data_IF_723741206215
#
_entry.id   IF_723741206215
#
_cell.length_a   1.000
_cell.length_b   1.000
_cell.length_c   1.000
_cell.angle_alpha   90.00
_cell.angle_beta   90.00
_cell.angle_gamma   90.00
#
_symmetry.space_group_name_H-M   'P 1'
#
loop_
_entity.id
_entity.type
_entity.pdbx_description
1 polymer ?
#
# COMPACT_ATOMS: atom_id res chain seq x y z
N UNK A 1 8.10 -7.92 2.36
CA UNK A 1 7.70 -9.84 2.99
C UNK A 1 8.67 -10.41 3.32
N UNK A 2 9.77 -10.66 2.83
CA UNK A 2 10.34 -11.92 3.31
C UNK A 2 11.10 -11.46 5.14
N UNK A 3 11.37 -9.82 5.29
CA UNK A 3 11.54 -9.11 6.66
C UNK A 3 10.29 -9.22 7.80
N UNK A 4 8.80 -9.42 6.63
CA UNK A 4 7.65 -9.61 7.71
C UNK A 4 7.45 -11.06 7.87
N UNK A 5 7.68 -12.08 7.47
CA UNK A 5 8.30 -13.24 7.85
C UNK A 5 9.04 -13.35 8.64
N UNK A 6 10.16 -13.05 9.06
CA UNK A 6 11.01 -13.17 10.40
C UNK A 6 11.98 -13.64 9.04
N UNK A 7 12.22 -13.55 7.77
CA UNK A 7 13.28 -13.98 7.32
C UNK A 7 14.81 -13.16 6.64
N UNK A 8 15.73 -13.22 7.45
CA UNK A 8 16.50 -12.15 6.83
C UNK A 8 17.55 -12.44 6.68
N UNK A 9 17.82 -13.90 7.02
CA UNK A 9 19.26 -14.69 6.06
C UNK A 9 18.80 -16.09 4.96
N UNK A 10 19.29 -16.78 4.52
CA UNK A 10 18.87 -17.67 4.09
C UNK A 10 18.87 -18.83 4.66
N UNK A 11 19.76 -18.94 6.34
CA UNK A 11 19.75 -19.98 7.15
C UNK A 11 18.37 -19.96 7.51
N UNK A 12 17.79 -19.09 7.55
CA UNK A 12 16.07 -18.93 8.51
C UNK A 12 15.28 -19.91 7.29
N UNK A 13 15.43 -20.01 6.50
CA UNK A 13 14.48 -20.99 5.34
C UNK A 13 14.56 -22.03 5.25
N UNK A 14 16.08 -22.41 5.15
CA UNK A 14 16.41 -23.66 5.77
C UNK A 14 16.19 -24.44 6.81
N UNK A 15 15.84 -23.73 8.19
CA UNK A 15 15.65 -24.41 9.39
C UNK A 15 14.15 -24.29 8.99
N UNK A 16 13.65 -23.08 8.75
CA UNK A 16 12.21 -23.60 8.41
C UNK A 16 11.44 -24.63 7.87
N UNK A 17 12.16 -24.74 6.83
CA UNK A 17 11.99 -26.03 5.65
C UNK A 17 12.22 -27.46 6.37
N UNK A 18 13.58 -27.80 7.32
CA UNK A 18 13.88 -28.52 8.24
C UNK A 18 13.17 -28.69 9.18
N UNK A 19 12.40 -27.98 9.82
CA UNK A 19 11.22 -27.97 11.03
C UNK A 19 10.01 -28.19 10.52
N UNK A 20 9.95 -28.09 9.52
CA UNK A 20 8.17 -27.64 8.99
C UNK A 20 7.69 -26.69 9.26
N UNK A 21 8.20 -25.36 9.87
CA UNK A 21 7.86 -24.24 10.44
C UNK A 21 6.89 -23.36 9.47
N UNK A 22 5.66 -23.22 9.14
CA UNK A 22 5.26 -22.22 8.22
C UNK A 22 4.03 -21.23 8.91
N UNK A 23 3.39 -21.17 8.73
CA UNK A 23 2.44 -19.79 8.57
C UNK A 23 1.23 -19.56 7.56
N UNK A 24 0.32 -19.89 7.84
CA UNK A 24 -0.55 -19.04 6.92
C UNK A 24 -0.63 -17.40 7.05
N UNK A 25 -0.34 -17.06 5.28
CA UNK A 25 -0.69 -15.59 5.47
C UNK A 25 -1.75 -15.33 4.66
N UNK A 26 -2.62 -13.96 4.72
CA UNK A 26 -3.41 -13.89 3.71
C UNK A 26 -3.11 -13.03 2.23
N UNK A 27 -3.93 -13.21 1.11
CA UNK A 27 -3.57 -12.36 0.30
C UNK A 27 -3.96 -10.71 -0.19
N UNK A 28 -3.45 -9.72 -0.27
CA UNK A 28 -4.53 -8.99 -0.98
C UNK A 28 -5.23 -9.30 -2.37
N UNK A 29 -6.30 -9.36 -2.88
CA UNK A 29 -6.93 -9.16 -4.00
C UNK A 29 -7.92 -8.32 -4.62
N UNK A 30 -7.74 -7.80 -6.07
CA UNK A 30 -8.76 -6.83 -6.84
C UNK A 30 -9.43 -7.62 -8.04
N UNK A 31 -10.54 -7.28 -7.75
CA UNK A 31 -11.26 -7.68 -8.81
C UNK A 31 -11.14 -6.37 -9.63
N UNK A 32 -11.15 -5.80 -11.09
CA UNK A 32 -11.02 -4.73 -12.41
C UNK A 32 -12.34 -5.02 -13.25
N UNK A 33 -13.35 -4.22 -13.22
CA UNK A 33 -14.23 -4.48 -14.14
C UNK A 33 -14.62 -5.91 -13.38
N UNK A 34 -15.02 -6.55 -14.82
CA UNK A 34 -15.69 -7.62 -14.93
C UNK A 34 -14.39 -8.99 -15.06
N UNK A 35 -12.94 -8.46 -15.20
CA UNK A 35 -12.17 -9.82 -14.80
C UNK A 35 -11.88 -10.21 -13.77
N UNK A 36 -11.51 -11.51 -13.58
CA UNK A 36 -10.98 -12.61 -12.87
C UNK A 36 -10.38 -11.68 -11.82
N UNK A 37 -10.32 -12.20 -10.67
CA UNK A 37 -9.53 -10.72 -9.51
C UNK A 37 -7.72 -11.30 -9.76
N UNK A 38 -7.30 -10.43 -9.20
CA UNK A 38 -5.69 -10.46 -9.83
C UNK A 38 -5.15 -10.14 -8.19
N UNK A 39 -4.09 -11.24 -7.62
CA UNK A 39 -3.39 -11.44 -6.02
C UNK A 39 -2.47 -10.26 -6.02
N UNK A 40 -2.75 -9.57 -4.83
CA UNK A 40 -0.91 -9.45 -4.38
C UNK A 40 -0.66 -9.71 -2.98
N UNK A 41 0.23 -9.41 -3.19
CA UNK A 41 0.93 -9.94 -1.43
C UNK A 41 1.48 -8.49 -0.33
N UNK A 42 1.88 -7.58 -1.80
CA UNK A 42 2.30 -6.37 -0.41
C UNK A 42 1.11 -5.17 -0.77
N UNK A 43 0.91 -4.53 -1.97
CA UNK A 43 0.31 -3.38 -2.23
C UNK A 43 -0.25 -3.48 -3.16
N UNK A 44 -1.47 -2.47 -3.57
CA UNK A 44 -2.19 -2.19 -4.49
C UNK A 44 -2.38 -0.62 -5.00
N UNK A 45 -2.46 -0.03 -5.91
CA UNK A 45 -2.31 1.20 -6.02
C UNK A 45 -3.00 1.72 -7.54
N UNK A 46 -3.79 3.21 -7.27
CA UNK A 46 -4.15 3.89 -8.54
C UNK A 46 -3.36 5.36 -8.03
N UNK A 47 -3.44 5.80 -9.65
CA UNK A 47 -3.05 7.15 -9.38
C UNK A 47 -1.33 7.63 -9.50
N UNK A 48 -0.48 6.56 -10.11
CA UNK A 48 0.61 7.27 -9.61
C UNK A 48 1.93 6.79 -8.94
N UNK A 49 1.57 5.62 -8.76
CA UNK A 49 2.66 5.05 -7.16
C UNK A 49 3.64 3.93 -7.75
N UNK A 50 4.47 3.84 -9.07
CA UNK A 50 5.37 3.11 -8.80
C UNK A 50 6.55 4.05 -8.09
N UNK A 51 6.76 5.34 -8.07
CA UNK A 51 7.83 5.66 -7.96
C UNK A 51 7.94 6.01 -5.92
N UNK A 52 6.74 5.84 -5.38
CA UNK A 52 6.71 5.90 -4.46
C UNK A 52 7.24 4.15 -3.47
N UNK A 53 7.12 3.40 -3.95
CA UNK A 53 7.38 1.91 -3.37
C UNK A 53 8.92 1.87 -3.48
N UNK A 54 9.66 2.92 -4.07
CA UNK A 54 11.16 2.52 -4.37
C UNK A 54 11.35 3.29 -3.04
N UNK A 55 10.64 4.96 -2.27
CA UNK A 55 10.78 5.63 -0.93
C UNK A 55 11.38 4.66 0.04
N UNK A 56 10.77 3.12 -0.22
CA UNK A 56 11.08 2.09 0.86
C UNK A 56 12.00 1.27 1.10
N UNK A 57 12.81 1.62 -0.42
CA UNK A 57 14.14 1.17 -0.44
C UNK A 57 15.42 1.37 0.48
N UNK A 58 15.10 2.62 0.97
CA UNK A 58 16.15 3.50 0.95
C UNK A 58 16.17 4.18 2.60
N UNK A 59 15.41 3.27 3.35
CA UNK A 59 15.13 3.66 4.60
C UNK A 59 15.89 3.22 5.91
N UNK A 60 17.51 2.83 5.65
CA UNK A 60 18.20 2.22 6.89
C UNK A 60 19.73 3.55 6.71
N UNK A 61 19.89 3.82 6.02
CA UNK A 61 21.54 4.88 5.63
C UNK A 61 21.06 6.38 6.23
N UNK A 62 21.05 6.60 7.74
CA UNK A 62 21.47 7.96 8.17
C UNK A 62 21.41 8.95 7.27
N UNK A 63 20.46 9.73 7.56
CA UNK A 63 20.94 11.39 6.80
C UNK A 63 21.18 12.14 5.49
N UNK A 64 21.03 11.04 4.20
CA UNK A 64 21.59 11.14 3.10
C UNK A 64 20.59 11.28 1.72
N UNK A 65 19.42 10.10 2.71
CA UNK A 65 18.92 9.94 1.17
C UNK A 65 16.80 10.34 0.75
N UNK A 66 16.64 10.95 2.26
CA UNK A 66 15.05 11.79 2.28
C UNK A 66 14.97 12.66 1.60
N UNK A 67 15.75 13.43 1.39
CA UNK A 67 15.42 14.68 0.31
C UNK A 67 15.04 14.33 -1.16
N UNK A 68 15.66 13.81 -1.53
CA UNK A 68 15.39 12.41 -2.96
C UNK A 68 14.54 11.89 -2.90
N UNK A 69 13.81 11.58 -1.67
CA UNK A 69 12.66 10.89 -2.00
C UNK A 69 11.56 12.24 -1.74
N UNK A 70 11.54 12.75 -0.83
CA UNK A 70 10.55 13.87 -0.97
C UNK A 70 10.40 14.38 -1.63
N UNK A 71 11.57 14.92 -2.52
CA UNK A 71 11.85 15.31 -4.26
C UNK A 71 10.70 14.70 -4.92
N UNK A 72 11.41 13.20 -5.12
CA UNK A 72 10.43 12.83 -6.25
C UNK A 72 8.84 12.47 -5.63
N UNK A 73 8.42 12.36 -4.26
CA UNK A 73 7.32 12.48 -3.57
C UNK A 73 6.63 13.61 -4.35
N UNK A 74 7.17 14.97 -4.07
CA UNK A 74 6.41 16.31 -5.00
C UNK A 74 6.59 16.16 -6.42
N UNK A 75 7.40 15.80 -7.20
CA UNK A 75 7.47 15.55 -8.30
C UNK A 75 5.89 14.66 -9.22
N UNK A 76 6.10 13.75 -8.68
CA UNK A 76 4.95 12.55 -8.57
C UNK A 76 3.59 13.36 -8.72
N UNK A 77 3.60 14.06 -7.22
CA UNK A 77 2.07 14.85 -6.97
C UNK A 77 1.55 15.74 -7.90
N UNK A 78 2.92 16.68 -8.10
CA UNK A 78 2.31 17.80 -9.52
C UNK A 78 2.42 17.46 -10.85
N UNK A 79 2.50 16.12 -11.03
CA UNK A 79 2.62 15.79 -12.15
C UNK A 79 1.58 14.92 -12.36
N UNK A 80 0.63 14.21 -11.24
CA UNK A 80 -0.13 13.86 -11.00
C UNK A 80 -1.48 14.47 -11.60
N UNK A 81 -2.73 13.94 -11.89
CA UNK A 81 -3.66 14.55 -12.15
C UNK A 81 -4.82 13.78 -11.40
N UNK A 82 -6.04 14.93 -10.62
CA UNK A 82 -6.80 14.51 -9.50
C UNK A 82 -7.75 13.06 -10.52
N UNK A 83 -8.02 12.22 -9.66
CA UNK A 83 -8.69 11.15 -10.04
C UNK A 83 -9.82 11.30 -9.29
N UNK A 84 -10.83 11.66 -9.95
CA UNK A 84 -12.41 11.85 -9.42
C UNK A 84 -13.04 10.56 -9.73
N UNK A 85 -13.49 9.93 -8.28
CA UNK A 85 -13.90 8.92 -7.77
C UNK A 85 -14.74 8.43 -6.85
N UNK A 86 -15.56 7.24 -6.96
CA UNK A 86 -16.41 7.15 -5.97
C UNK A 86 -15.54 5.87 -5.28
N UNK A 87 -15.21 5.99 -3.52
CA UNK A 87 -14.66 5.05 -2.53
C UNK A 87 -16.04 4.71 -1.38
N UNK A 88 -16.02 3.50 -2.04
CA UNK A 88 -17.45 2.88 -1.41
C UNK A 88 -19.09 3.80 -1.12
N UNK A 89 -18.98 4.54 -2.70
CA UNK A 89 -20.35 5.06 -3.31
C UNK A 89 -20.08 6.52 -2.84
N UNK A 90 -19.12 7.01 -1.99
CA UNK A 90 -18.82 8.23 -1.36
C UNK A 90 -17.99 9.21 -2.55
N UNK A 91 -18.91 10.13 -3.17
CA UNK A 91 -17.58 10.73 -4.65
C UNK A 91 -16.58 11.63 -3.42
N UNK A 92 -15.29 11.06 -4.26
CA UNK A 92 -14.07 12.17 -3.91
C UNK A 92 -13.13 12.50 -4.92
N UNK A 93 -12.39 13.47 -5.08
CA UNK A 93 -11.54 13.68 -5.58
C UNK A 93 -9.98 13.13 -4.81
N UNK A 94 -9.41 12.64 -5.72
CA UNK A 94 -7.80 11.80 -4.83
C UNK A 94 -7.16 11.75 -5.95
N UNK A 95 -5.47 12.69 -5.02
CA UNK A 95 -4.39 12.16 -5.76
C UNK A 95 -3.63 10.82 -6.16
N UNK A 96 -4.48 9.96 -5.07
CA UNK A 96 -4.09 8.79 -4.79
C UNK A 96 -4.57 7.60 -3.90
N UNK A 97 -4.83 6.43 -4.63
CA UNK A 97 -5.56 5.67 -3.49
C UNK A 97 -4.17 4.20 -3.66
N UNK A 98 -3.94 3.73 -1.95
CA UNK A 98 -2.95 2.74 -1.79
C UNK A 98 -4.14 1.90 -1.06
N UNK A 99 -3.92 0.59 -1.31
CA UNK A 99 -4.26 -0.63 -0.64
C UNK A 99 -3.13 -1.22 -0.44
N UNK A 100 -2.93 -1.54 0.81
CA UNK A 100 -1.41 -2.80 1.59
C UNK A 100 -2.89 -3.68 1.72
N UNK A 101 -1.76 -4.98 1.86
CA UNK A 101 -2.46 -6.33 2.23
C UNK A 101 -1.85 -6.26 4.04
N UNK A 102 -2.37 -6.32 4.71
CA UNK A 102 -2.47 -6.07 5.98
C UNK A 102 -2.28 -4.80 6.35
N UNK A 103 -2.47 -4.93 7.92
CA UNK A 103 -2.02 -3.73 8.65
C UNK A 103 -0.57 -3.14 8.97
N UNK A 104 -0.17 -2.16 8.26
CA UNK A 104 1.22 -1.02 8.13
C UNK A 104 1.21 -0.41 9.26
N UNK A 105 2.34 -0.44 10.54
CA UNK A 105 2.63 0.54 11.11
C UNK A 105 3.84 0.65 11.17
N UNK A 106 4.47 1.99 11.72
CA UNK A 106 3.15 3.18 12.23
C UNK A 106 2.66 3.75 11.48
N UNK A 107 1.31 4.38 11.81
CA UNK A 107 0.54 5.29 10.63
C UNK A 107 1.34 6.06 10.40
N UNK A 108 1.37 6.55 9.08
CA UNK A 108 2.19 7.69 7.69
C UNK A 108 2.25 6.93 6.70
N UNK A 109 2.76 7.55 5.79
CA UNK A 109 3.72 7.50 4.78
C UNK A 109 4.75 6.24 4.31
N UNK A 110 5.39 6.92 5.65
CA UNK A 110 6.73 5.72 6.41
C UNK A 110 6.66 4.62 7.22
N UNK A 111 5.19 3.69 6.70
CA UNK A 111 4.89 2.69 7.33
C UNK A 111 5.96 1.79 7.44
N UNK A 112 6.81 1.39 7.95
CA UNK A 112 7.55 0.07 7.88
C UNK A 112 7.64 -1.27 7.49
N UNK A 113 6.71 -1.80 8.71
CA UNK A 113 5.96 -3.11 9.24
C UNK A 113 4.90 -3.92 8.85
N UNK A 114 4.40 -4.95 8.85
CA UNK A 114 3.38 -5.69 8.94
C UNK A 114 3.31 -6.14 10.09
N UNK A 115 2.65 -6.05 11.84
CA UNK A 115 2.98 -6.76 12.70
C UNK A 115 2.05 -8.11 12.23
N UNK A 116 0.78 -7.83 11.76
CA UNK A 116 0.29 -9.25 11.67
C UNK A 116 -0.40 -9.72 10.23
N UNK A 117 0.14 -10.43 9.04
CA UNK A 117 -0.01 -10.86 8.05
C UNK A 117 -1.77 -11.80 7.36
N UNK A 118 -2.34 -11.84 8.82
CA UNK A 118 -3.26 -12.67 8.87
C UNK A 118 -4.70 -12.32 9.74
N UNK A 119 -4.41 -10.89 9.61
CA UNK A 119 -5.84 -10.28 10.15
C UNK A 119 -7.10 -9.56 9.58
N UNK A 120 -7.04 -10.31 8.24
CA UNK A 120 -8.11 -9.81 7.26
C UNK A 120 -8.76 -9.07 7.02
N UNK A 121 -7.14 -8.29 7.11
CA UNK A 121 -7.40 -6.35 6.87
C UNK A 121 -6.67 -5.72 6.00
N UNK A 122 -7.47 -5.44 4.96
CA UNK A 122 -6.83 -3.82 4.02
C UNK A 122 -6.15 -2.53 4.64
N UNK A 123 -5.22 -1.86 4.69
CA UNK A 123 -4.46 -0.34 5.23
C UNK A 123 -4.79 0.06 3.89
N UNK A 124 -6.51 0.85 4.15
CA UNK A 124 -6.21 1.40 2.81
C UNK A 124 -5.52 3.29 3.05
N UNK A 125 -5.46 3.87 1.78
CA UNK A 125 -4.94 5.28 2.41
C UNK A 125 -4.71 5.93 1.07
N UNK A 126 -5.66 7.41 1.17
CA UNK A 126 -5.61 8.42 0.31
C UNK A 126 -5.47 9.81 0.36
N UNK A 127 -4.91 10.64 -0.78
CA UNK A 127 -4.96 11.79 -0.95
C UNK A 127 -5.65 12.22 -1.52
N UNK A 128 -6.37 13.27 -0.18
CA UNK A 128 -7.78 13.79 -0.45
C UNK A 128 -7.38 15.49 -1.82
N UNK A 129 -7.49 15.23 -2.67
CA UNK A 129 -7.69 16.28 -4.03
C UNK A 129 -9.17 17.06 -3.91
N UNK A 130 -9.41 16.98 -3.13
CA UNK A 130 -11.34 18.13 -3.32
C UNK A 130 -10.57 18.67 -1.77
N UNK A 131 -9.56 19.45 -1.30
CA UNK A 131 -9.39 20.20 -0.26
C UNK A 131 -8.14 21.55 -0.55
N UNK A 132 -8.50 22.64 -0.70
CA UNK A 132 -7.58 23.66 -0.90
C UNK A 132 -6.10 23.50 -0.59
N UNK A 133 -5.38 23.81 -1.24
CA UNK A 133 -3.96 23.68 -0.99
C UNK A 133 -3.50 22.13 -1.09
N UNK A 134 -4.47 21.39 -1.04
CA UNK A 134 -4.21 20.11 -0.66
C UNK A 134 -2.97 19.02 -1.12
N UNK A 135 -2.12 19.73 -2.42
CA UNK A 135 -0.65 19.34 -2.48
C UNK A 135 0.31 19.80 -1.75
N UNK A 136 0.12 20.86 -1.24
CA UNK A 136 1.17 21.29 -0.41
C UNK A 136 0.61 21.36 0.96
N UNK A 137 -0.16 21.19 1.61
CA UNK A 137 -0.61 20.48 2.70
C UNK A 137 -0.22 19.37 2.72
N UNK A 138 -0.13 18.07 1.99
CA UNK A 138 0.09 16.96 2.19
C UNK A 138 1.44 16.80 2.14
N UNK A 139 2.38 17.70 1.43
CA UNK A 139 4.22 17.56 1.42
C UNK A 139 4.76 18.00 2.83
N UNK A 140 3.81 19.07 3.65
CA UNK A 140 4.20 19.56 4.33
C UNK A 140 4.08 18.80 5.67
N UNK A 141 2.48 18.40 5.63
CA UNK A 141 2.03 17.17 6.59
C UNK A 141 3.10 15.51 6.61
N UNK A 142 3.73 15.67 5.35
CA UNK A 142 4.48 14.73 5.21
C UNK A 142 6.08 14.40 5.59
N UNK A 143 6.77 16.17 5.55
CA UNK A 143 7.83 16.85 5.54
C UNK A 143 7.87 16.80 7.37
N UNK A 144 6.89 17.38 7.91
CA UNK A 144 6.88 17.20 9.13
C UNK A 144 5.94 16.26 10.31
N UNK A 145 5.79 15.14 9.75
CA UNK A 145 5.58 13.71 10.13
C UNK A 145 3.62 13.90 10.70
N UNK A 146 3.02 14.71 10.48
CA UNK A 146 2.06 15.15 10.89
C UNK A 146 0.71 14.46 10.04
N UNK A 147 1.20 13.80 8.77
CA UNK A 147 0.03 13.43 8.08
C UNK A 147 -1.08 13.00 8.99
N UNK A 148 -0.99 12.24 9.75
CA UNK A 148 -2.45 11.88 10.83
C UNK A 148 -3.21 12.74 11.14
N UNK A 149 -3.05 14.40 11.21
CA UNK A 149 -3.83 15.87 11.66
C UNK A 149 -3.79 16.11 10.40
N UNK A 150 -3.13 15.83 9.21
CA UNK A 150 -4.26 16.43 8.02
C UNK A 150 -5.62 15.95 7.25
N UNK A 151 -6.52 16.77 7.00
CA UNK A 151 -7.43 16.46 6.50
C UNK A 151 -7.21 15.92 4.96
N UNK A 152 -5.82 16.33 4.34
CA UNK A 152 -5.07 15.69 3.26
C UNK A 152 -5.25 14.41 3.04
N UNK A 153 -4.91 13.73 4.50
CA UNK A 153 -4.72 12.44 4.53
C UNK A 153 -5.95 11.80 4.85
N UNK A 154 -6.17 10.47 4.40
CA UNK A 154 -7.15 9.77 5.33
C UNK A 154 -6.56 8.36 5.23
N UNK A 155 -6.57 7.52 6.07
CA UNK A 155 -6.04 6.24 6.33
C UNK A 155 -7.28 5.64 7.06
N UNK A 156 -7.86 4.32 6.23
CA UNK A 156 -8.63 3.05 7.38
C UNK A 156 -8.21 1.73 7.44
N UNK A 157 -8.51 1.13 7.95
CA UNK A 157 -8.46 -0.54 8.16
C UNK A 157 -9.93 -0.90 8.11
N UNK A 158 -9.77 -1.78 6.66
CA UNK A 158 -11.10 -2.69 5.95
C UNK A 158 -11.17 -4.07 5.22
N UNK A 159 -12.17 -4.66 5.30
CA UNK A 159 -12.19 -6.00 4.84
C UNK A 159 -11.84 -6.10 3.03
N UNK A 160 -12.97 -5.06 2.91
CA UNK A 160 -13.49 -4.75 1.62
C UNK A 160 -13.24 -3.40 1.32
N UNK A 161 -12.90 -2.88 -0.25
CA UNK A 161 -12.88 -1.45 -0.33
C UNK A 161 -13.35 -1.81 -2.21
N UNK A 162 -14.26 -0.83 -1.83
CA UNK A 162 -14.43 -0.35 -3.94
C UNK A 162 -14.22 0.77 -4.15
N UNK A 163 -13.43 1.13 -5.04
CA UNK A 163 -13.27 2.17 -6.13
C UNK A 163 -13.83 2.26 -7.08
N UNK A 164 -14.69 3.26 -7.84
CA UNK A 164 -15.01 3.23 -8.99
C UNK A 164 -14.39 4.79 -9.58
N UNK A 165 -13.86 4.77 -10.68
CA UNK A 165 -13.36 5.73 -11.41
C UNK A 165 -14.32 6.71 -12.28
N UNK A 166 -14.43 7.74 -11.87
CA UNK A 166 -15.58 8.56 -12.98
C UNK A 166 -15.31 9.42 -14.01
N UNK A 167 -13.72 9.24 -14.52
CA UNK A 167 -13.18 9.45 -15.08
C UNK A 167 -12.41 8.79 -16.23
N UNK A 168 -11.13 9.38 -16.73
CA UNK A 168 -10.03 8.09 -17.24
C UNK A 168 -9.78 6.91 -16.65
N UNK A 169 -9.65 6.01 -16.93
CA UNK A 169 -9.23 4.87 -16.32
C UNK A 169 -7.82 4.71 -16.00
N UNK A 170 -7.36 4.79 -14.88
CA UNK A 170 -6.44 4.86 -14.26
C UNK A 170 -5.50 3.43 -14.68
N UNK A 171 -4.14 3.44 -14.53
CA UNK A 171 -3.06 2.56 -13.98
C UNK A 171 -3.20 1.63 -12.74
N UNK A 172 -3.47 0.43 -12.80
CA UNK A 172 -3.53 -0.36 -11.24
C UNK A 172 -2.55 -0.94 -11.07
N UNK A 173 -1.71 -0.52 -10.29
CA UNK A 173 -0.01 -1.14 -9.81
C UNK A 173 -0.60 -2.36 -9.10
N UNK A 174 0.14 -3.31 -8.75
CA UNK A 174 0.69 -4.37 -7.67
C UNK A 174 1.68 -4.66 -7.46
N UNK A 175 2.22 -4.92 -6.26
CA UNK A 175 3.04 -5.11 -5.73
C UNK A 175 4.96 -4.64 -6.90
N UNK A 176 4.56 -3.30 -7.16
CA UNK A 176 5.57 -2.64 -7.73
C UNK A 176 4.97 -2.83 -9.43
N UNK A 177 4.37 -3.40 -9.72
CA UNK A 177 4.32 -3.72 -11.08
C UNK A 177 2.64 -3.08 -12.37
N UNK A 178 2.82 -2.33 -13.14
CA UNK A 178 1.36 -2.40 -13.65
C UNK A 178 1.09 -3.02 -14.02
N UNK A 179 -0.38 -3.80 -13.76
CA UNK A 179 -1.11 -4.97 -14.22
C UNK A 179 -2.19 -5.00 -15.04
N UNK A 180 -2.75 -3.46 -14.82
CA UNK A 180 -4.13 -3.56 -15.73
C UNK A 180 -4.52 -1.73 -15.96
N UNK A 181 -5.50 -0.93 -16.57
CA UNK A 181 -6.16 0.04 -16.74
C UNK A 181 -7.64 -0.78 -16.00
N UNK A 182 -8.31 0.17 -15.92
CA UNK A 182 -10.29 0.00 -15.36
C UNK A 182 -10.62 1.06 -14.45
N UNK A 183 -12.06 0.51 -14.53
CA UNK A 183 -12.95 1.56 -13.98
C UNK A 183 -13.48 1.58 -12.73
N UNK A 184 -13.52 -0.14 -12.57
CA UNK A 184 -14.14 -0.61 -10.98
C UNK A 184 -13.04 -1.15 -10.38
N UNK A 185 -13.12 -1.42 -9.36
CA UNK A 185 -11.74 -1.90 -8.52
C UNK A 185 -12.76 -2.41 -7.09
N UNK A 186 -13.00 -3.45 -7.03
CA UNK A 186 -13.26 -3.95 -6.33
C UNK A 186 -11.60 -4.66 -5.20
N UNK A 187 -11.18 -3.80 -3.61
CA UNK A 187 -10.59 -4.91 -3.26
C UNK A 187 -11.02 -5.52 -1.99
N UNK A 188 -10.16 -6.63 -1.95
CA UNK A 188 -10.80 -7.77 -0.80
C UNK A 188 -9.32 -8.65 -0.02
N UNK A 189 -9.71 -8.99 1.18
CA UNK A 189 -8.76 -9.75 1.78
C UNK A 189 -8.75 -11.09 1.52
N UNK A 190 -8.48 -12.18 1.60
CA UNK A 190 -7.85 -13.29 1.16
C UNK A 190 -7.53 -14.12 2.18
N UNK A 191 -8.35 -14.82 3.36
CA UNK A 191 -7.49 -15.05 4.76
C UNK A 191 -6.93 -16.50 4.34
N UNK A 192 -5.50 -16.41 4.82
CA UNK A 192 -5.18 -17.79 5.58
C UNK A 192 -5.02 -18.62 3.71
N UNK A 193 -4.67 -17.37 2.99
CA UNK A 193 -4.54 -17.93 1.07
C UNK A 193 -3.29 -18.66 0.46
N UNK A 194 -2.44 -18.31 1.08
CA UNK A 194 -1.03 -18.74 1.44
C UNK A 194 -0.37 -19.34 2.53
N UNK A 195 0.39 -20.72 2.39
CA UNK A 195 1.35 -21.15 3.36
C UNK A 195 2.48 -20.98 3.36
N UNK A 196 3.42 -19.99 4.04
CA UNK A 196 4.58 -19.89 3.91
C UNK A 196 5.64 -20.14 5.05
N UNK A 197 6.77 -20.72 4.80
CA UNK A 197 8.06 -21.03 5.75
C UNK A 197 8.22 -19.91 6.06
N UNK A 198 8.78 -19.79 7.90
CA UNK A 198 9.06 -18.82 8.53
C UNK A 198 9.98 -19.73 9.52
N UNK A 199 11.02 -19.24 10.29
CA UNK A 199 11.51 -19.54 11.17
C UNK A 199 10.60 -19.23 12.22
N UNK A 200 10.36 -20.34 13.61
CA UNK A 200 9.51 -20.20 14.56
C UNK A 200 9.94 -19.31 15.47
N UNK A 201 9.03 -18.15 15.73
CA UNK A 201 8.92 -17.29 16.52
C UNK A 201 9.10 -17.45 18.12
N UNK A 202 8.94 -18.63 18.56
CA UNK A 202 9.16 -19.28 20.17
C UNK A 202 11.26 -19.83 19.90
N UNK A 203 11.95 -19.64 19.17
CA UNK A 203 13.15 -20.13 19.55
C UNK A 203 13.95 -19.00 19.69
#
# INVERSE_FOLDING_TARGET
>A
FARDIGVTELSDVVEAVRDGSAMAVDLGAVQIDDAPPHRFLNTASLGGYPDLVQLREHGEARWGKWPAAALALIRVLRQADPLVVRIDGIPRKVWLVFVGNGLYRPRGFAAAARHRLDAGLLDVRYVRADVRWSRTRFIIGALAGALQQSHTYVQRECAELQVEVLGRPPALATDGEVIAEGSRFRFFTQPAALKVYRPDPER
#
